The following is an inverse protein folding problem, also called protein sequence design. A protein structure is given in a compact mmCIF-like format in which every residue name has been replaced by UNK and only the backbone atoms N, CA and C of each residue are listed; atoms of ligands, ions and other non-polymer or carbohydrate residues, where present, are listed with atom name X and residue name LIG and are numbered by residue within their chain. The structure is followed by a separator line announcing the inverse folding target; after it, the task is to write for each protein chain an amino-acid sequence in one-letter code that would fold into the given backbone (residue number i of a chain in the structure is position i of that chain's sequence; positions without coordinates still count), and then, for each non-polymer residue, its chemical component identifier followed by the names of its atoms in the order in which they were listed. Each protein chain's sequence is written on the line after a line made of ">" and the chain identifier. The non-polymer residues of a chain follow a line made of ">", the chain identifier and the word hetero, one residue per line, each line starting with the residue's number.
data_IF_847850144319
#
_entry.id   IF_847850144319
#
_cell.length_a   1.000
_cell.length_b   1.000
_cell.length_c   1.000
_cell.angle_alpha   90.00
_cell.angle_beta   90.00
_cell.angle_gamma   90.00
#
_symmetry.space_group_name_H-M   'P 1'
#
loop_
_entity.id
_entity.type
_entity.pdbx_description
1 polymer ?
#
# COMPACT_ATOMS: atom_id res chain seq x y z
N UNK A 1 -1.90 -8.55 39.09
CA UNK A 1 -3.09 -9.73 38.72
C UNK A 1 -3.88 -8.93 37.40
N UNK A 2 -3.62 -9.61 36.19
CA UNK A 2 -3.52 -9.04 34.85
C UNK A 2 -4.89 -9.99 34.15
N UNK A 3 -5.83 -9.39 33.98
CA UNK A 3 -7.19 -9.43 33.20
C UNK A 3 -8.17 -10.07 33.30
N UNK A 4 -8.94 -9.48 33.80
CA UNK A 4 -10.56 -10.13 33.28
C UNK A 4 -10.80 -9.89 32.21
N UNK A 5 -11.27 -10.62 30.80
CA UNK A 5 -11.98 -11.17 30.26
C UNK A 5 -13.07 -10.49 29.46
N UNK A 6 -13.50 -9.84 30.72
CA UNK A 6 -15.15 -9.07 30.12
C UNK A 6 -14.91 -7.91 31.60
N UNK A 7 -14.61 -6.49 30.91
CA UNK A 7 -14.92 -5.51 32.02
C UNK A 7 -15.98 -4.75 31.65
N UNK A 8 -17.15 -4.93 32.30
CA UNK A 8 -18.73 -4.37 32.10
C UNK A 8 -19.02 -3.16 31.28
N UNK A 9 -19.13 -2.92 30.59
CA UNK A 9 -19.22 -1.87 29.52
C UNK A 9 -18.82 -0.44 30.33
N UNK A 10 -17.73 0.12 30.54
CA UNK A 10 -16.81 0.99 30.78
C UNK A 10 -17.01 1.63 29.49
N UNK A 11 -17.58 3.36 30.23
CA UNK A 11 -17.67 4.47 29.06
C UNK A 11 -16.23 4.98 28.82
N UNK A 12 -15.99 4.57 27.19
CA UNK A 12 -14.35 5.02 27.32
C UNK A 12 -14.04 6.12 28.10
N UNK A 13 -14.73 6.92 27.71
CA UNK A 13 -14.04 8.61 28.17
C UNK A 13 -13.56 8.51 30.21
N UNK A 14 -14.37 7.20 30.87
CA UNK A 14 -14.20 7.09 31.64
C UNK A 14 -13.04 5.69 32.69
N UNK A 15 -12.60 5.58 31.32
CA UNK A 15 -11.63 4.29 31.28
C UNK A 15 -9.74 4.85 31.53
N UNK A 16 -9.24 4.55 32.26
CA UNK A 16 -8.04 5.09 32.95
C UNK A 16 -7.08 4.69 31.96
N UNK A 17 -5.55 4.71 32.39
CA UNK A 17 -4.51 4.24 31.94
C UNK A 17 -4.26 3.01 31.83
N UNK A 18 -4.50 1.90 32.59
CA UNK A 18 -4.48 0.20 32.40
C UNK A 18 -5.58 -0.26 31.37
N UNK A 19 -6.80 0.32 31.52
CA UNK A 19 -7.59 0.01 30.31
C UNK A 19 -7.26 0.04 29.05
N UNK A 20 -6.52 0.92 28.39
CA UNK A 20 -5.94 1.04 27.78
C UNK A 20 -4.73 0.17 27.21
N UNK A 21 -4.00 -0.41 28.56
CA UNK A 21 -3.06 -1.30 27.94
C UNK A 21 -3.37 -2.40 28.14
N UNK A 22 -5.00 -2.75 28.48
CA UNK A 22 -5.73 -3.95 28.50
C UNK A 22 -6.06 -4.42 27.11
N UNK A 23 -6.44 -2.98 26.47
CA UNK A 23 -6.71 -3.39 25.30
C UNK A 23 -5.94 -3.87 24.40
N UNK A 24 -4.98 -3.31 24.38
CA UNK A 24 -3.71 -3.04 23.71
C UNK A 24 -3.64 -4.84 23.90
N UNK A 25 -3.55 -5.44 24.99
CA UNK A 25 -3.10 -6.64 24.96
C UNK A 25 -3.72 -7.53 24.51
N UNK A 26 -5.06 -7.09 24.72
CA UNK A 26 -6.42 -7.72 24.11
C UNK A 26 -6.16 -8.30 22.42
N UNK A 27 -5.80 -6.82 21.41
CA UNK A 27 -5.43 -6.69 20.54
C UNK A 27 -4.59 -7.78 20.43
N UNK A 28 -3.45 -7.77 20.87
CA UNK A 28 -2.34 -8.35 20.75
C UNK A 28 -2.57 -9.92 21.14
N UNK A 29 -3.70 -10.06 21.97
CA UNK A 29 -4.34 -11.93 22.02
C UNK A 29 -5.12 -12.16 20.80
N UNK A 30 -5.28 -11.22 19.93
CA UNK A 30 -6.41 -11.23 19.05
C UNK A 30 -5.83 -11.90 17.70
N UNK A 31 -4.21 -11.61 17.55
CA UNK A 31 -3.47 -12.14 16.41
C UNK A 31 -3.36 -10.96 15.41
N UNK A 32 -3.54 -9.23 16.25
CA UNK A 32 -3.37 -7.97 15.35
C UNK A 32 -1.99 -7.73 15.87
N UNK A 33 -1.30 -7.39 14.86
CA UNK A 33 -0.05 -7.08 14.31
C UNK A 33 0.14 -5.52 15.41
N UNK A 34 1.97 -5.70 15.92
CA UNK A 34 2.10 -4.58 16.57
C UNK A 34 2.07 -2.99 15.87
N UNK A 35 1.93 -3.07 14.61
CA UNK A 35 2.08 -2.28 13.88
C UNK A 35 0.22 -1.45 13.71
N UNK A 36 -0.68 -2.28 14.28
CA UNK A 36 -2.05 -2.35 13.65
C UNK A 36 -2.31 -1.67 14.95
N UNK A 37 -1.51 -2.44 16.18
CA UNK A 37 -1.98 -1.88 17.77
C UNK A 37 -1.49 -0.11 17.89
N UNK A 38 -0.08 0.16 17.33
CA UNK A 38 0.06 1.16 17.27
C UNK A 38 -0.39 2.35 16.95
N UNK A 39 -1.40 2.08 15.31
CA UNK A 39 -2.29 2.60 14.95
C UNK A 39 -3.55 2.92 15.78
N UNK A 40 -4.32 2.10 16.57
CA UNK A 40 -5.45 1.65 17.33
C UNK A 40 -4.99 2.74 18.45
N UNK A 41 -3.84 2.98 18.98
CA UNK A 41 -3.29 4.04 19.83
C UNK A 41 -3.36 5.20 19.33
N UNK A 42 -2.88 5.82 18.14
CA UNK A 42 -2.67 6.82 17.47
C UNK A 42 -4.18 7.26 17.66
N UNK A 43 -5.14 6.59 16.76
CA UNK A 43 -6.96 6.94 17.09
C UNK A 43 -7.08 6.91 18.54
N UNK A 44 -6.83 6.27 19.42
CA UNK A 44 -7.46 6.56 20.75
C UNK A 44 -7.10 7.70 21.58
N UNK A 45 -5.72 8.25 20.93
CA UNK A 45 -5.19 9.68 21.60
C UNK A 45 -5.57 10.75 20.71
N UNK A 46 -6.43 10.43 19.56
CA UNK A 46 -7.01 11.49 18.91
C UNK A 46 -8.73 11.90 19.22
N UNK A 47 -9.27 10.41 19.38
CA UNK A 47 -10.67 10.35 20.30
C UNK A 47 -10.29 11.01 21.55
N UNK A 48 -9.22 10.86 22.40
CA UNK A 48 -9.33 11.61 23.68
C UNK A 48 -9.68 12.82 23.49
N UNK A 49 -8.47 13.50 22.62
CA UNK A 49 -7.86 14.70 22.50
C UNK A 49 -9.42 15.70 21.63
N UNK A 50 -10.31 14.75 20.78
CA UNK A 50 -11.38 15.48 20.19
C UNK A 50 -12.22 15.70 21.53
N UNK A 51 -12.85 15.04 22.33
CA UNK A 51 -13.25 14.70 23.87
C UNK A 51 -12.46 15.56 24.83
N UNK A 52 -11.85 15.87 24.99
CA UNK A 52 -10.82 16.82 26.03
C UNK A 52 -10.77 16.11 27.17
N UNK A 53 -10.56 14.76 26.94
CA UNK A 53 -10.04 13.86 28.19
C UNK A 53 -8.52 14.35 28.64
N UNK A 54 -8.98 14.60 29.56
CA UNK A 54 -7.24 15.51 30.61
C UNK A 54 -6.86 14.36 31.67
N UNK A 55 -6.25 14.40 32.23
CA UNK A 55 -5.04 13.67 31.59
C UNK A 55 -5.48 12.25 30.07
N UNK A 56 -4.49 12.74 28.94
CA UNK A 56 -5.05 11.25 28.11
C UNK A 56 -4.64 9.93 28.46
N UNK A 57 -5.07 9.39 28.23
CA UNK A 57 -4.69 7.86 29.13
C UNK A 57 -4.35 7.03 28.08
N UNK A 58 -4.17 7.36 26.75
CA UNK A 58 -3.93 6.75 25.56
C UNK A 58 -2.35 7.19 25.54
N UNK A 59 -2.06 8.47 26.04
CA UNK A 59 -0.44 9.17 25.99
C UNK A 59 0.37 8.94 27.26
N UNK A 60 -0.30 7.99 28.36
CA UNK A 60 0.40 7.62 29.20
C UNK A 60 1.84 6.74 29.20
N UNK A 61 2.83 6.84 29.73
CA UNK A 61 3.77 6.04 29.82
C UNK A 61 3.77 5.22 29.78
N UNK A 62 2.73 4.16 30.45
CA UNK A 62 2.95 2.92 30.45
C UNK A 62 2.16 2.30 29.62
N UNK A 63 1.19 3.13 28.13
CA UNK A 63 0.99 2.71 27.09
C UNK A 63 1.99 2.68 26.19
N UNK A 64 3.00 3.48 26.45
CA UNK A 64 3.76 4.05 25.04
C UNK A 64 4.93 2.95 25.52
N UNK A 65 5.31 2.40 26.94
CA UNK A 65 6.30 1.46 27.03
C UNK A 65 5.86 0.01 27.04
N UNK A 66 4.52 -0.41 27.23
CA UNK A 66 4.11 -1.69 26.46
C UNK A 66 3.55 -1.74 25.19
N UNK A 67 4.07 -0.59 24.01
CA UNK A 67 4.15 -0.78 22.51
C UNK A 67 5.26 -1.18 21.72
N UNK A 68 6.17 -0.40 22.69
CA UNK A 68 7.49 -0.26 22.32
C UNK A 68 7.96 -2.08 23.12
N UNK A 69 7.41 -2.58 24.40
CA UNK A 69 7.83 -3.74 24.56
C UNK A 69 7.39 -4.54 23.39
N UNK A 70 6.24 -4.82 23.00
CA UNK A 70 5.41 -5.39 21.99
C UNK A 70 6.30 -5.68 20.73
N UNK A 71 6.88 -4.38 19.90
CA UNK A 71 7.92 -4.34 19.18
C UNK A 71 9.37 -5.02 19.19
N UNK A 72 9.87 -4.64 20.16
CA UNK A 72 10.99 -5.67 20.22
C UNK A 72 10.50 -7.26 20.61
N UNK A 73 9.59 -7.31 21.49
CA UNK A 73 9.07 -8.94 21.29
C UNK A 73 8.99 -9.52 20.05
N UNK A 74 8.27 -8.62 19.26
CA UNK A 74 8.24 -9.00 17.65
C UNK A 74 9.13 -9.05 16.95
N UNK A 75 10.11 -8.18 16.72
CA UNK A 75 11.80 -8.47 16.35
C UNK A 75 12.32 -9.49 16.66
N UNK A 76 12.35 -10.32 18.08
CA UNK A 76 12.99 -11.23 18.74
C UNK A 76 12.70 -12.54 18.27
N UNK A 77 11.22 -12.56 18.29
CA UNK A 77 10.68 -13.78 17.99
C UNK A 77 10.19 -13.82 16.39
N UNK A 78 10.65 -12.56 15.54
CA UNK A 78 10.42 -12.54 13.92
C UNK A 78 8.70 -12.73 13.86
N UNK A 79 7.94 -12.31 14.67
CA UNK A 79 7.06 -11.98 14.34
C UNK A 79 5.71 -11.47 13.30
N UNK A 80 7.22 -10.44 13.13
CA UNK A 80 7.10 -9.10 12.39
C UNK A 80 7.54 -9.35 10.86
N UNK A 81 7.75 -10.67 10.78
CA UNK A 81 8.64 -10.87 9.23
C UNK A 81 7.60 -10.64 8.40
N UNK A 82 7.40 -9.70 7.32
CA UNK A 82 6.01 -9.52 6.51
C UNK A 82 6.53 -10.09 5.29
N UNK A 83 5.66 -11.18 5.02
CA UNK A 83 6.09 -11.41 3.55
C UNK A 83 5.66 -10.72 2.97
N UNK A 84 6.51 -10.51 2.43
CA UNK A 84 6.53 -9.50 1.51
C UNK A 84 5.72 -10.10 0.11
N UNK A 85 5.44 -9.05 -0.33
CA UNK A 85 4.72 -9.91 -1.94
C UNK A 85 5.82 -10.20 -2.94
N UNK A 86 5.08 -11.27 -3.45
CA UNK A 86 6.57 -11.53 -4.24
C UNK A 86 6.52 -10.61 -5.12
N UNK A 87 7.67 -10.10 -5.57
CA UNK A 87 7.95 -9.36 -6.83
C UNK A 87 7.45 -9.88 -8.61
N UNK A 88 6.87 -8.82 -8.96
CA UNK A 88 6.37 -9.61 -10.10
C UNK A 88 7.69 -9.47 -11.37
N UNK A 89 7.55 -10.32 -11.70
CA UNK A 89 8.77 -10.57 -13.02
C UNK A 89 8.03 -9.99 -13.80
N UNK A 90 8.76 -9.07 -15.30
CA UNK A 90 8.20 -8.56 -16.23
C UNK A 90 7.87 -10.17 -16.90
N UNK A 91 7.72 -11.24 -17.11
CA UNK A 91 6.88 -12.56 -17.75
C UNK A 91 5.83 -12.69 -16.63
N UNK A 92 5.93 -12.27 -15.78
CA UNK A 92 4.31 -12.66 -15.06
C UNK A 92 3.79 -11.74 -15.10
N UNK A 93 4.17 -10.53 -15.38
CA UNK A 93 2.91 -9.23 -15.60
C UNK A 93 2.53 -9.48 -17.39
N UNK A 94 3.59 -9.82 -18.04
CA UNK A 94 2.48 -10.11 -19.52
C UNK A 94 2.01 -10.89 -19.21
N UNK A 95 2.19 -12.12 -18.92
CA UNK A 95 1.00 -13.15 -18.57
C UNK A 95 -0.34 -12.80 -18.06
N UNK A 96 0.04 -11.95 -17.17
CA UNK A 96 -1.24 -11.54 -16.47
C UNK A 96 -1.98 -10.55 -17.36
N UNK A 97 -1.32 -9.49 -18.10
CA UNK A 97 -1.50 -8.78 -18.99
C UNK A 97 -2.74 -9.26 -20.46
N UNK A 98 -1.89 -9.94 -20.70
CA UNK A 98 -2.53 -11.46 -21.95
C UNK A 98 -4.14 -11.70 -21.12
N UNK A 99 -3.67 -12.19 -20.17
CA UNK A 99 -4.68 -13.34 -19.66
C UNK A 99 -5.93 -12.20 -19.41
N UNK A 100 -6.00 -10.69 -19.20
CA UNK A 100 -6.86 -9.98 -18.77
C UNK A 100 -7.59 -9.73 -19.77
N UNK A 101 -6.52 -9.23 -20.90
CA UNK A 101 -7.06 -8.86 -22.76
C UNK A 101 -8.17 -9.76 -22.98
N UNK A 102 -8.62 -10.78 -22.55
CA UNK A 102 -9.35 -11.88 -23.28
C UNK A 102 -10.86 -11.22 -22.44
N UNK A 103 -10.96 -10.59 -21.46
CA UNK A 103 -12.37 -10.22 -20.33
C UNK A 103 -12.84 -9.61 -21.04
N UNK A 104 -12.58 -8.12 -21.79
CA UNK A 104 -13.73 -7.24 -22.24
C UNK A 104 -12.39 -6.03 -23.31
N UNK A 105 -12.78 -6.15 -24.21
CA UNK A 105 -11.71 -5.00 -24.30
C UNK A 105 -11.56 -3.56 -23.80
N UNK A 106 -12.38 -2.81 -23.23
CA UNK A 106 -12.45 -2.32 -22.73
C UNK A 106 -11.81 -1.80 -21.23
N UNK A 107 -12.27 -3.10 -20.39
CA UNK A 107 -11.42 -3.45 -19.45
C UNK A 107 -9.77 -4.12 -19.44
N UNK A 108 -9.67 -4.71 -20.35
CA UNK A 108 -8.27 -5.44 -20.43
C UNK A 108 -7.67 -3.86 -20.97
N UNK A 109 -7.89 -3.71 -21.66
CA UNK A 109 -7.18 -1.72 -22.05
C UNK A 109 -6.86 -0.83 -20.43
N UNK A 110 -7.46 -0.90 -19.65
CA UNK A 110 -7.68 -0.38 -18.40
C UNK A 110 -6.84 -0.76 -17.47
N UNK A 111 -7.02 -2.24 -17.45
CA UNK A 111 -5.98 -2.97 -16.76
C UNK A 111 -4.88 -3.31 -17.04
N UNK A 112 -4.14 -3.14 -18.16
CA UNK A 112 -3.30 -2.92 -18.84
C UNK A 112 -2.10 -1.85 -18.71
N UNK A 113 -2.99 -0.81 -18.85
CA UNK A 113 -2.74 0.58 -18.56
C UNK A 113 -1.85 0.93 -16.95
N UNK A 114 -3.21 0.36 -16.00
CA UNK A 114 -2.96 0.34 -14.39
C UNK A 114 -1.54 -0.10 -14.59
N UNK A 115 -1.75 -1.76 -14.84
CA UNK A 115 -0.61 -2.22 -14.34
C UNK A 115 0.64 -2.26 -15.06
N UNK A 116 0.89 -1.75 -16.66
CA UNK A 116 2.05 -1.84 -17.34
C UNK A 116 2.58 -0.01 -16.63
N UNK A 117 1.79 0.86 -16.46
CA UNK A 117 2.33 2.23 -15.63
C UNK A 117 2.74 2.13 -14.29
N UNK A 118 1.91 1.33 -13.09
CA UNK A 118 2.68 1.15 -11.93
C UNK A 118 3.62 0.32 -11.79
N UNK A 119 4.06 -0.63 -13.05
CA UNK A 119 5.32 -1.48 -13.05
C UNK A 119 6.26 -0.49 -13.34
N UNK A 120 6.39 -0.08 -14.71
CA UNK A 120 7.16 0.74 -15.10
C UNK A 120 7.88 1.97 -14.03
N UNK A 121 6.99 2.74 -13.78
CA UNK A 121 6.84 3.63 -12.72
C UNK A 121 6.97 3.62 -11.19
N UNK A 122 7.71 2.45 -10.99
CA UNK A 122 7.16 1.49 -9.67
C UNK A 122 6.18 2.84 -8.87
N UNK A 123 4.20 2.70 -9.20
CA UNK A 123 3.67 3.45 -9.19
C UNK A 123 3.30 2.95 -7.87
N UNK A 124 2.28 3.48 -6.76
CA UNK A 124 0.99 2.78 -5.70
C UNK A 124 0.70 2.71 -6.56
N UNK A 125 -0.91 1.63 -7.14
CA UNK A 125 -1.99 1.73 -7.63
C UNK A 125 -2.91 2.41 -7.24
N UNK A 126 -2.86 3.22 -6.21
CA UNK A 126 -3.78 4.48 -5.74
C UNK A 126 -3.18 5.68 -6.50
N UNK A 127 -2.02 5.64 -6.67
CA UNK A 127 -1.29 6.65 -7.33
C UNK A 127 -1.91 7.05 -9.28
N UNK A 128 -1.72 5.90 -9.52
CA UNK A 128 -2.31 5.34 -10.87
C UNK A 128 -3.55 5.71 -10.95
N UNK A 129 -4.81 5.01 -10.10
CA UNK A 129 -5.69 5.31 -9.94
C UNK A 129 -6.45 6.93 -9.87
N UNK A 130 -5.43 7.76 -9.30
CA UNK A 130 -5.90 8.91 -8.89
C UNK A 130 -5.59 10.11 -10.46
N UNK A 131 -5.24 9.48 -11.44
CA UNK A 131 -4.48 10.09 -12.70
C UNK A 131 -5.96 10.43 -13.31
N UNK A 132 -5.61 11.83 -13.59
CA UNK A 132 -6.71 12.76 -14.68
C UNK A 132 -6.25 12.51 -16.23
N UNK A 133 -7.19 12.34 -17.26
CA UNK A 133 -6.89 13.18 -18.43
C UNK A 133 -5.55 14.01 -18.61
N UNK A 134 -5.91 14.72 -18.25
CA UNK A 134 -5.04 16.11 -18.71
C UNK A 134 -3.32 15.78 -17.57
N UNK A 135 -3.01 14.02 -17.24
CA UNK A 135 -1.35 14.15 -16.32
C UNK A 135 -1.17 12.82 -17.18
N UNK A 136 -1.59 12.65 -18.37
CA UNK A 136 -1.22 11.41 -18.92
C UNK A 136 -0.90 12.26 -20.92
N UNK A 137 0.51 12.22 -20.90
CA UNK A 137 0.64 12.59 -22.62
C UNK A 137 1.45 11.66 -23.22
N UNK A 138 1.34 10.96 -24.39
CA UNK A 138 2.25 10.53 -24.68
C UNK A 138 3.33 11.77 -25.97
N UNK A 139 4.04 11.71 -25.38
CA UNK A 139 4.95 12.93 -26.49
C UNK A 139 6.13 11.84 -27.41
N UNK A 140 6.82 12.47 -28.35
CA UNK A 140 7.70 12.11 -29.29
C UNK A 140 8.62 13.43 -29.61
N UNK A 141 9.67 13.15 -29.33
CA UNK A 141 11.10 14.04 -29.03
C UNK A 141 12.12 13.45 -30.43
N UNK A 142 13.35 13.75 -30.57
CA UNK A 142 14.02 13.58 -30.96
C UNK A 142 14.88 12.09 -30.24
N UNK A 143 14.61 11.75 -29.10
CA UNK A 143 15.00 11.01 -28.50
C UNK A 143 14.65 9.30 -28.76
N UNK A 144 13.05 9.67 -28.95
CA UNK A 144 12.02 9.09 -28.66
C UNK A 144 10.31 9.23 -29.08
N UNK A 145 9.58 8.16 -28.80
CA UNK A 145 8.34 8.03 -27.85
C UNK A 145 8.52 7.68 -26.51
N UNK A 146 7.78 8.27 -25.99
CA UNK A 146 7.68 8.03 -24.40
C UNK A 146 6.14 8.60 -24.17
N UNK A 147 5.83 7.96 -22.74
CA UNK A 147 4.45 8.19 -21.99
C UNK A 147 4.98 9.20 -20.76
N UNK A 148 4.40 10.57 -20.54
CA UNK A 148 4.96 11.44 -19.85
C UNK A 148 3.36 11.35 -18.79
N UNK A 149 3.87 10.76 -17.27
CA UNK A 149 2.61 10.48 -16.49
C UNK A 149 3.25 11.83 -15.47
N UNK A 150 2.25 13.01 -15.09
CA UNK A 150 2.24 13.97 -13.99
C UNK A 150 1.03 13.31 -12.63
N UNK A 151 2.39 12.71 -11.58
CA UNK A 151 1.58 12.44 -10.20
C UNK A 151 1.45 13.56 -9.28
N UNK A 152 0.11 13.81 -9.33
CA UNK A 152 -0.08 15.11 -8.04
C UNK A 152 -0.47 14.02 -6.68
N UNK A 153 -0.59 13.19 -6.58
CA UNK A 153 -0.42 13.05 -4.99
C UNK A 153 0.88 11.94 -4.59
N UNK A 154 1.88 11.85 -4.56
CA UNK A 154 2.78 11.51 -4.24
C UNK A 154 3.38 11.64 -2.62
N UNK A 155 3.75 10.42 -2.26
CA UNK A 155 4.05 10.32 -0.54
C UNK A 155 5.27 11.05 -0.06
N UNK A 156 6.20 10.96 -1.03
CA UNK A 156 7.33 11.64 -1.18
C UNK A 156 7.31 13.21 -1.69
N UNK A 157 6.38 13.80 -2.24
CA UNK A 157 6.06 15.09 -2.50
C UNK A 157 6.36 15.71 -1.44
N UNK A 158 7.81 16.20 -1.25
CA UNK A 158 8.23 17.43 -0.31
C UNK A 158 8.12 18.54 -0.99
N UNK A 159 6.93 19.48 -0.54
CA UNK A 159 7.01 20.95 -0.03
C UNK A 159 7.06 22.09 -1.30
N UNK A 160 7.70 21.92 -2.41
CA UNK A 160 8.20 22.55 -3.36
C UNK A 160 7.11 22.66 -4.68
N UNK A 161 7.10 21.10 -5.24
CA UNK A 161 6.41 21.28 -6.36
C UNK A 161 4.99 20.50 -6.05
N UNK A 162 3.74 21.03 -6.74
CA UNK A 162 2.56 20.51 -6.63
C UNK A 162 1.78 19.11 -7.75
N UNK A 163 3.03 18.65 -8.12
CA UNK A 163 2.98 17.42 -8.87
C UNK A 163 4.55 17.15 -9.60
N UNK A 164 5.06 15.57 -9.44
CA UNK A 164 5.94 15.11 -10.24
C UNK A 164 5.86 14.31 -11.77
N UNK A 165 6.50 14.86 -12.79
CA UNK A 165 6.51 14.61 -13.88
C UNK A 165 7.91 13.40 -13.99
N UNK A 166 7.00 12.26 -14.58
CA UNK A 166 7.67 10.92 -14.62
C UNK A 166 7.79 10.46 -16.46
N UNK A 167 9.13 10.51 -16.80
CA UNK A 167 8.76 9.85 -18.38
C UNK A 167 9.16 8.37 -18.62
N UNK A 168 7.92 7.55 -18.76
CA UNK A 168 7.91 6.13 -18.93
C UNK A 168 8.36 5.85 -20.33
N UNK A 169 9.34 4.72 -20.32
CA UNK A 169 9.33 3.97 -21.84
C UNK A 169 8.66 3.59 -22.60
N UNK A 170 8.42 4.12 -23.83
CA UNK A 170 7.46 3.36 -24.86
C UNK A 170 7.21 1.57 -24.85
N UNK A 171 6.31 1.40 -24.84
CA UNK A 171 5.86 -0.44 -25.33
C UNK A 171 7.40 -0.79 -26.00
N UNK A 172 6.82 -0.22 -27.11
CA UNK A 172 8.76 -0.55 -27.75
C UNK A 172 9.88 -1.30 -26.99
N UNK A 173 10.05 -0.67 -26.41
CA UNK A 173 11.49 -1.24 -24.93
C UNK A 173 10.84 -1.91 -24.36
N UNK A 174 9.68 -2.33 -24.01
CA UNK A 174 9.03 -3.89 -23.07
C UNK A 174 8.14 -4.59 -24.27
N UNK A 175 8.68 -5.28 -25.17
CA UNK A 175 8.03 -6.58 -26.22
C UNK A 175 7.45 -7.18 -25.65
N UNK A 176 7.82 -7.76 -24.58
CA UNK A 176 6.71 -8.59 -23.62
C UNK A 176 5.34 -8.08 -22.62
N UNK A 177 5.25 -6.42 -23.12
CA UNK A 177 4.42 -5.37 -22.27
C UNK A 177 2.96 -6.13 -23.81
N UNK A 178 3.60 -5.83 -25.07
CA UNK A 178 2.78 -6.34 -26.26
C UNK A 178 1.68 -7.09 -25.66
N UNK A 179 0.32 -6.92 -25.91
CA UNK A 179 -0.63 -7.74 -26.14
C UNK A 179 -0.07 -8.76 -27.58
N UNK A 180 0.38 -10.06 -27.63
CA UNK A 180 0.30 -11.08 -28.32
C UNK A 180 -1.22 -10.98 -28.58
N UNK A 181 -1.90 -11.01 -29.71
CA UNK A 181 -2.85 -10.90 -30.03
C UNK A 181 -4.20 -12.93 -29.77
N UNK A 182 -2.84 -13.72 -29.96
CA UNK A 182 -3.50 -14.83 -29.24
C UNK A 182 -1.96 -15.38 -28.38
N UNK A 183 -2.25 -16.56 -27.07
CA UNK A 183 -1.38 -17.29 -26.98
C UNK A 183 -0.26 -17.86 -27.48
N UNK A 184 -0.77 -18.55 -28.42
CA UNK A 184 0.06 -18.73 -29.53
C UNK A 184 1.14 -18.10 -29.97
N UNK A 185 0.84 -16.92 -30.77
CA UNK A 185 1.93 -16.07 -31.13
C UNK A 185 3.26 -16.06 -29.84
N UNK A 186 2.55 -15.54 -28.88
CA UNK A 186 3.58 -15.68 -27.60
C UNK A 186 4.43 -16.53 -26.96
N UNK A 187 3.68 -18.08 -27.66
CA UNK A 187 4.36 -19.31 -27.18
C UNK A 187 5.12 -19.71 -28.52
N UNK A 188 4.98 -19.22 -29.52
CA UNK A 188 5.86 -19.32 -30.98
C UNK A 188 6.91 -17.99 -30.73
N UNK A 189 7.30 -16.53 -30.27
CA UNK A 189 8.21 -15.91 -29.62
C UNK A 189 8.89 -16.44 -29.33
N UNK A 190 8.24 -16.83 -27.67
CA UNK A 190 9.53 -17.19 -26.22
C UNK A 190 9.97 -18.87 -27.33
N UNK A 191 9.91 -19.65 -28.31
CA UNK A 191 10.26 -20.52 -28.89
C UNK A 191 11.72 -20.23 -30.12
N UNK A 192 10.94 -18.90 -30.75
CA UNK A 192 12.28 -18.23 -31.30
C UNK A 192 13.18 -17.78 -31.12
N UNK A 193 13.63 -17.40 -29.36
CA UNK A 193 14.52 -17.14 -28.36
C UNK A 193 15.48 -18.48 -28.39
#
# INVERSE_FOLDING_TARGET
>A
MFLQTQKGGIDPTTSGTEECTDFFHYLYSQGKKARTIDLAKSALVAYFNARRVAPNPAQDTTARHYIVGLQKYNKQNNVDEEKKAHPLTVQELSTLVNALASLHLFLGSMLRFLLAVSFLGYFRMSEVLALRWNDVQIVSDQIGRYLSVRLRMHKKAGVEEDCQVYHLVDETSFPCLLVCGFHDDYTAKLRAC
#
